data_IF_714034538160
#
_entry.id   IF_714034538160
#
_cell.length_a   1.000
_cell.length_b   1.000
_cell.length_c   1.000
_cell.angle_alpha   90.00
_cell.angle_beta   90.00
_cell.angle_gamma   90.00
#
_symmetry.space_group_name_H-M   'P 1'
#
loop_
_entity.id
_entity.type
_entity.pdbx_description
1 polymer ?
#
# COMPACT_ATOMS: atom_id res chain seq x y z
N UNK A 1 -10.51 -1.11 21.19
CA UNK A 1 -9.36 -0.24 21.60
C UNK A 1 -9.32 -1.08 23.19
N UNK A 2 -7.88 -1.06 23.57
CA UNK A 2 -7.21 -0.69 25.22
C UNK A 2 -6.41 0.63 25.56
N UNK A 3 -6.63 1.04 26.31
CA UNK A 3 -6.15 2.13 26.78
C UNK A 3 -5.29 2.11 28.04
N UNK A 4 -4.19 2.15 28.39
CA UNK A 4 -3.30 2.21 29.72
C UNK A 4 -2.87 3.15 30.06
N UNK A 5 -2.69 3.89 31.12
CA UNK A 5 -1.67 4.62 32.36
C UNK A 5 -1.49 3.84 33.34
N UNK A 6 0.04 3.98 33.43
CA UNK A 6 0.92 3.66 34.05
C UNK A 6 2.20 4.83 34.46
N UNK A 7 2.63 4.54 35.96
CA UNK A 7 3.43 5.41 36.38
C UNK A 7 3.33 7.10 36.74
N UNK A 8 1.92 7.58 37.43
CA UNK A 8 1.36 8.86 37.42
C UNK A 8 1.27 8.91 36.02
N UNK A 9 0.93 8.67 34.73
CA UNK A 9 0.84 8.98 33.08
C UNK A 9 1.87 9.16 33.13
N UNK A 10 3.06 8.87 33.48
CA UNK A 10 4.10 8.88 32.60
C UNK A 10 4.39 7.92 31.64
N UNK A 11 3.57 6.50 31.53
CA UNK A 11 3.32 6.16 30.19
C UNK A 11 1.91 5.91 30.25
N UNK A 12 1.58 6.21 28.97
CA UNK A 12 0.18 5.94 28.57
C UNK A 12 0.31 5.50 27.14
N UNK A 13 -1.00 4.19 26.99
CA UNK A 13 -0.41 3.91 25.68
C UNK A 13 -1.95 3.75 25.11
N UNK A 14 -2.70 3.42 23.40
CA UNK A 14 -3.48 3.11 23.36
C UNK A 14 -3.48 2.15 22.13
N UNK A 15 -4.27 1.42 22.03
CA UNK A 15 -4.42 0.40 20.94
C UNK A 15 -5.47 0.03 19.98
N UNK A 16 -6.20 0.20 19.60
CA UNK A 16 -7.06 -0.24 18.59
C UNK A 16 -6.72 -0.90 17.62
N UNK A 17 -7.87 -1.83 17.20
CA UNK A 17 -7.94 -2.78 16.07
C UNK A 17 -9.52 -2.28 15.49
N UNK A 18 -9.44 -2.51 14.87
CA UNK A 18 -10.70 -1.92 13.36
C UNK A 18 -10.89 -2.78 11.99
N UNK A 19 -11.84 -2.85 12.05
CA UNK A 19 -12.45 -4.07 10.73
C UNK A 19 -13.84 -3.63 10.67
N UNK A 20 -13.58 -2.93 8.98
CA UNK A 20 -14.83 -1.73 8.88
C UNK A 20 -15.26 -2.38 7.65
N UNK A 21 -16.69 -3.24 7.34
CA UNK A 21 -16.72 -2.55 5.91
C UNK A 21 -17.40 -2.05 5.19
N UNK A 22 -17.72 -1.55 3.99
CA UNK A 22 -18.49 -0.42 3.39
C UNK A 22 -18.62 -1.05 2.22
N UNK A 23 -20.17 -1.10 2.00
CA UNK A 23 -20.88 -1.47 0.65
C UNK A 23 -21.96 -0.54 0.09
N UNK A 24 -22.38 -0.43 -0.99
CA UNK A 24 -22.77 0.42 -1.62
C UNK A 24 -22.21 1.72 -2.32
N UNK A 25 -21.00 1.37 -2.22
CA UNK A 25 -20.07 2.35 -2.67
C UNK A 25 -20.11 2.58 -4.30
N UNK A 26 -20.56 4.27 -4.28
CA UNK A 26 -20.74 4.79 -5.45
C UNK A 26 -19.42 5.15 -6.60
N UNK A 27 -19.54 4.37 -7.31
CA UNK A 27 -18.32 4.09 -8.42
C UNK A 27 -18.50 4.61 -9.73
N UNK A 28 -17.80 5.03 -10.45
CA UNK A 28 -18.19 5.48 -11.94
C UNK A 28 -17.56 4.30 -13.04
N UNK A 29 -18.63 3.50 -13.53
CA UNK A 29 -18.07 2.49 -14.41
C UNK A 29 -18.97 3.04 -16.07
N UNK A 30 -17.39 2.54 -16.46
CA UNK A 30 -17.42 2.84 -17.50
C UNK A 30 -18.50 1.47 -18.33
N UNK A 31 -19.52 2.37 -19.93
CA UNK A 31 -20.36 2.01 -20.27
C UNK A 31 -19.82 1.59 -21.49
N UNK A 32 -21.03 0.90 -22.32
CA UNK A 32 -20.96 1.04 -23.91
C UNK A 32 -21.29 2.26 -24.54
N UNK A 33 -20.12 2.74 -25.40
CA UNK A 33 -20.61 4.17 -26.10
C UNK A 33 -21.95 4.62 -26.98
N UNK A 34 -22.55 3.46 -27.57
CA UNK A 34 -23.81 3.62 -28.08
C UNK A 34 -25.17 3.74 -26.88
N UNK A 35 -24.78 3.82 -25.96
CA UNK A 35 -25.43 4.32 -24.71
C UNK A 35 -25.59 6.01 -25.11
N UNK A 36 -25.45 6.25 -25.60
CA UNK A 36 -25.19 7.94 -25.80
C UNK A 36 -23.77 8.38 -24.26
N UNK A 37 -23.41 7.40 -23.32
CA UNK A 37 -22.50 8.36 -22.10
C UNK A 37 -21.28 7.34 -22.35
N UNK A 38 -19.89 7.76 -21.61
CA UNK A 38 -18.83 7.14 -21.56
C UNK A 38 -19.01 6.13 -20.03
N UNK A 39 -19.77 7.48 -19.32
CA UNK A 39 -19.37 6.29 -17.49
C UNK A 39 -21.27 6.51 -16.85
N UNK A 40 -21.37 5.44 -16.54
CA UNK A 40 -22.72 5.51 -15.03
C UNK A 40 -22.04 5.75 -13.79
N UNK A 41 -22.84 6.17 -13.11
CA UNK A 41 -22.79 6.18 -12.10
C UNK A 41 -23.25 5.01 -11.60
N UNK A 42 -22.80 3.95 -10.22
CA UNK A 42 -23.67 2.73 -9.86
C UNK A 42 -23.10 2.48 -7.96
N UNK A 43 -24.23 2.33 -6.98
CA UNK A 43 -23.78 1.87 -6.25
C UNK A 43 -23.76 0.16 -5.98
N UNK A 44 -22.44 0.23 -6.46
CA UNK A 44 -21.92 -1.15 -6.04
C UNK A 44 -20.32 -1.48 -5.52
N UNK A 45 -20.15 -2.65 -5.05
CA UNK A 45 -19.29 -3.24 -4.18
C UNK A 45 -19.07 -2.89 -2.78
N UNK A 46 -18.21 -3.76 -2.68
CA UNK A 46 -17.81 -3.83 -1.25
C UNK A 46 -16.64 -4.15 -0.88
N UNK A 47 -16.18 -3.17 0.37
CA UNK A 47 -14.80 -3.04 0.63
C UNK A 47 -14.50 -3.43 1.84
N UNK A 48 -13.66 -4.06 2.11
CA UNK A 48 -13.25 -3.95 3.60
C UNK A 48 -12.05 -3.67 4.16
N UNK A 49 -11.75 -2.88 5.29
CA UNK A 49 -11.19 -1.90 5.45
C UNK A 49 -10.06 -2.75 7.06
N UNK A 50 -9.72 -3.41 7.39
CA UNK A 50 -8.74 -3.83 8.62
C UNK A 50 -7.53 -3.22 8.92
N UNK A 51 -7.27 -2.76 10.30
CA UNK A 51 -5.92 -2.26 10.71
C UNK A 51 -5.97 -2.15 12.19
N UNK A 52 -4.45 -1.50 12.31
CA UNK A 52 -4.31 -1.63 13.52
C UNK A 52 -3.62 0.02 13.79
N UNK A 53 -3.97 0.47 15.27
CA UNK A 53 -3.23 1.78 15.46
C UNK A 53 -2.98 1.36 16.80
N UNK A 54 -1.42 2.10 16.66
CA UNK A 54 -0.69 2.16 18.61
C UNK A 54 -0.43 3.51 18.50
N UNK A 55 -0.68 4.20 19.47
CA UNK A 55 0.02 5.48 20.18
C UNK A 55 0.59 4.99 21.33
N UNK A 56 1.98 5.30 21.54
CA UNK A 56 2.41 5.74 23.06
C UNK A 56 2.82 6.67 23.59
N UNK A 57 2.32 7.70 24.96
CA UNK A 57 3.25 8.41 25.30
C UNK A 57 3.83 8.17 26.48
N UNK A 58 5.50 8.52 26.15
CA UNK A 58 6.48 8.16 27.47
C UNK A 58 6.73 9.68 28.23
N UNK A 59 7.18 9.64 29.45
CA UNK A 59 7.63 11.17 30.02
C UNK A 59 8.97 9.94 30.93
N UNK A 60 9.94 9.77 30.09
CA UNK A 60 10.60 9.30 30.99
C UNK A 60 11.78 9.71 32.10
N UNK A 61 11.93 11.33 32.22
CA UNK A 61 12.12 11.78 33.02
C UNK A 61 11.47 13.41 32.92
N UNK A 62 10.70 13.82 34.80
CA UNK A 62 9.64 14.58 34.73
C UNK A 62 10.10 15.16 35.85
N UNK A 63 11.27 16.14 35.99
CA UNK A 63 11.35 16.95 37.07
C UNK A 63 11.19 18.43 37.28
N UNK A 64 12.21 19.06 38.05
CA UNK A 64 11.80 20.86 38.49
C UNK A 64 12.84 21.64 37.34
N UNK A 65 13.99 20.82 36.72
CA UNK A 65 14.83 21.08 35.75
C UNK A 65 14.75 20.48 34.42
N UNK A 66 14.10 19.46 34.19
CA UNK A 66 14.10 18.66 33.00
C UNK A 66 12.84 17.83 32.59
N UNK A 67 12.20 18.00 31.48
CA UNK A 67 11.08 17.05 30.87
C UNK A 67 11.21 16.74 29.71
N UNK A 68 11.34 15.34 29.81
CA UNK A 68 11.39 14.37 28.25
C UNK A 68 10.25 14.04 28.06
N UNK A 69 9.71 14.59 26.98
CA UNK A 69 8.43 14.10 26.65
C UNK A 69 8.55 13.34 25.07
N UNK A 70 7.93 11.70 25.08
CA UNK A 70 8.15 11.36 23.89
C UNK A 70 6.65 10.84 23.41
N UNK A 71 6.63 10.99 22.05
CA UNK A 71 5.00 10.20 21.32
C UNK A 71 5.41 9.52 20.46
N UNK A 72 5.36 8.52 20.27
CA UNK A 72 5.02 7.35 19.56
C UNK A 72 3.79 6.83 19.27
N UNK A 73 3.75 6.47 17.38
CA UNK A 73 2.32 5.83 16.70
C UNK A 73 3.11 5.19 15.56
N UNK A 74 2.19 4.59 15.62
CA UNK A 74 2.52 3.29 14.79
C UNK A 74 1.27 2.65 14.30
N UNK A 75 0.71 2.75 12.24
CA UNK A 75 -0.61 2.09 11.79
C UNK A 75 -0.13 1.30 11.08
N UNK A 76 -1.41 0.09 10.82
CA UNK A 76 -1.15 -0.40 9.41
C UNK A 76 -2.49 -1.07 8.54
N UNK A 77 -2.74 -0.36 7.96
CA UNK A 77 -4.23 -0.45 7.12
C UNK A 77 -4.11 -1.68 6.16
N UNK A 78 -4.77 -3.15 6.40
CA UNK A 78 -5.20 -3.39 5.00
C UNK A 78 -6.37 -3.32 4.54
N UNK A 79 -6.87 -2.87 3.16
CA UNK A 79 -8.13 -2.93 2.40
C UNK A 79 -8.41 -3.97 1.48
N UNK A 80 -9.53 -4.10 1.44
CA UNK A 80 -9.54 -5.36 0.55
C UNK A 80 -10.98 -5.58 -0.33
N UNK A 81 -10.62 -5.19 -1.71
CA UNK A 81 -12.09 -5.19 -2.57
C UNK A 81 -12.53 -6.76 -2.30
N UNK A 82 -13.79 -6.85 -1.96
CA UNK A 82 -15.05 -7.91 -1.96
C UNK A 82 -15.37 -8.52 -2.64
N UNK A 83 -16.31 -7.43 -3.47
CA UNK A 83 -17.04 -7.46 -4.92
C UNK A 83 -17.07 -6.19 -5.20
N UNK A 84 -16.95 -6.06 -6.37
CA UNK A 84 -17.78 -4.76 -7.83
C UNK A 84 -18.91 -5.25 -8.18
N UNK A 85 -18.95 -4.07 -8.64
CA UNK A 85 -20.28 -4.37 -9.50
C UNK A 85 -20.46 -5.85 -10.78
N UNK A 86 -22.33 -5.82 -10.49
CA UNK A 86 -21.97 -7.40 -11.62
C UNK A 86 -21.66 -6.83 -12.75
N UNK A 87 -20.60 -7.48 -13.30
CA UNK A 87 -20.22 -7.57 -14.78
C UNK A 87 -18.97 -7.12 -14.92
N UNK A 88 -18.21 -6.71 -13.45
CA UNK A 88 -17.19 -5.95 -13.46
C UNK A 88 -16.20 -6.56 -13.00
N UNK A 89 -14.98 -6.86 -13.72
CA UNK A 89 -13.93 -7.56 -13.74
C UNK A 89 -13.09 -6.89 -12.65
N UNK A 90 -12.78 -5.56 -12.96
CA UNK A 90 -12.15 -4.45 -12.21
C UNK A 90 -12.86 -3.46 -12.62
N UNK A 91 -12.30 -2.38 -11.93
CA UNK A 91 -12.42 -0.78 -11.60
C UNK A 91 -10.97 -0.20 -11.72
N UNK A 92 -10.66 0.65 -13.08
CA UNK A 92 -9.37 1.43 -12.86
C UNK A 92 -9.80 2.86 -12.15
N UNK A 93 -9.29 2.74 -10.76
CA UNK A 93 -9.24 3.88 -10.15
C UNK A 93 -8.11 5.50 -10.60
N UNK A 94 -7.65 5.07 -11.51
CA UNK A 94 -6.07 5.94 -11.74
C UNK A 94 -5.53 5.56 -13.16
N UNK A 95 -5.01 6.34 -13.95
CA UNK A 95 -4.75 5.79 -14.95
C UNK A 95 -3.31 7.10 -15.05
N UNK A 96 -2.34 6.15 -15.52
CA UNK A 96 -0.43 6.75 -16.08
C UNK A 96 -0.60 6.54 -17.25
N UNK A 97 0.71 6.48 -18.04
CA UNK A 97 1.44 6.83 -19.31
C UNK A 97 1.55 5.15 -19.74
N UNK A 98 1.79 4.27 -18.68
CA UNK A 98 1.92 2.94 -18.67
C UNK A 98 1.51 1.93 -17.65
N UNK A 99 0.54 2.37 -17.14
CA UNK A 99 0.12 1.67 -15.70
C UNK A 99 -0.92 2.30 -15.27
N UNK A 100 -1.61 1.59 -14.51
CA UNK A 100 -3.11 2.13 -13.83
C UNK A 100 -3.16 1.49 -12.68
N UNK A 101 -4.17 2.02 -11.53
CA UNK A 101 -4.42 1.77 -10.48
C UNK A 101 -5.81 0.90 -10.54
N UNK A 102 -5.56 0.02 -10.16
CA UNK A 102 -6.98 -1.29 -10.29
C UNK A 102 -7.67 -1.59 -8.99
N UNK A 103 -8.98 -1.67 -8.70
CA UNK A 103 -10.00 -2.39 -7.94
C UNK A 103 -9.86 -3.57 -8.67
N UNK A 104 -9.42 -4.98 -8.22
CA UNK A 104 -10.02 -6.47 -8.46
C UNK A 104 -10.41 -7.06 -7.28
N UNK A 105 -11.31 -7.73 -7.82
CA UNK A 105 -12.04 -8.46 -6.62
C UNK A 105 -11.26 -9.78 -5.75
N UNK A 106 -10.72 -9.00 -4.27
CA UNK A 106 -9.46 -10.40 -3.80
C UNK A 106 -8.56 -9.42 -3.94
N UNK A 107 -8.39 -7.75 -4.31
CA UNK A 107 -7.26 -7.24 -4.21
C UNK A 107 -7.56 -6.30 -3.52
N UNK A 108 -6.72 -5.35 -3.78
CA UNK A 108 -6.76 -4.33 -3.10
C UNK A 108 -7.47 -2.81 -3.74
N UNK A 109 -7.53 -1.86 -2.91
CA UNK A 109 -7.60 -0.48 -4.10
C UNK A 109 -6.54 0.29 -4.62
N UNK A 110 -5.28 0.05 -3.91
CA UNK A 110 -4.70 0.10 -4.52
C UNK A 110 -3.14 -0.51 -5.16
N UNK A 111 -3.93 -1.45 -5.70
CA UNK A 111 -2.88 -2.28 -6.22
C UNK A 111 -2.44 -1.13 -7.94
N UNK A 112 -0.96 -1.27 -8.25
CA UNK A 112 -0.44 -1.30 -9.16
C UNK A 112 -0.20 -2.17 -10.35
N UNK A 113 -1.31 -1.62 -11.89
CA UNK A 113 -1.04 -2.81 -12.89
C UNK A 113 -0.20 -2.01 -13.78
N UNK A 114 0.74 -2.34 -14.65
CA UNK A 114 1.12 -1.77 -15.61
C UNK A 114 2.00 -3.06 -16.39
N UNK A 115 2.48 -2.14 -17.90
CA UNK A 115 3.18 -3.24 -18.25
C UNK A 115 4.53 -3.71 -17.72
N UNK A 116 4.75 -4.79 -17.21
CA UNK A 116 5.80 -5.57 -17.37
C UNK A 116 6.44 -6.00 -18.25
N UNK A 117 7.53 -7.08 -18.52
CA UNK A 117 8.15 -7.57 -19.15
C UNK A 117 7.85 -8.74 -19.49
N UNK A 118 8.01 -9.16 -20.60
CA UNK A 118 7.60 -10.52 -21.13
C UNK A 118 8.68 -11.80 -20.81
N UNK A 119 8.53 -12.85 -20.16
CA UNK A 119 9.38 -13.39 -19.75
C UNK A 119 9.04 -14.97 -20.10
N UNK A 120 10.37 -15.69 -20.32
CA UNK A 120 10.73 -17.07 -20.67
C UNK A 120 9.72 -18.56 -20.28
N UNK A 121 8.75 -18.50 -21.39
CA UNK A 121 7.63 -19.63 -20.73
C UNK A 121 8.42 -20.34 -19.60
N UNK A 122 7.50 -21.60 -18.66
CA UNK A 122 8.44 -22.20 -17.56
C UNK A 122 8.86 -23.58 -18.86
N UNK A 123 10.27 -24.64 -18.58
CA UNK A 123 10.73 -24.86 -19.43
C UNK A 123 11.50 -24.43 -21.00
N UNK A 124 11.67 -23.20 -20.59
CA UNK A 124 12.66 -22.66 -22.00
C UNK A 124 14.00 -22.73 -21.42
N UNK A 125 14.76 -23.30 -22.38
CA UNK A 125 16.39 -23.54 -22.12
C UNK A 125 17.37 -23.06 -23.46
N UNK A 126 18.39 -22.20 -22.95
CA UNK A 126 19.65 -22.19 -24.01
C UNK A 126 20.52 -22.84 -23.84
N UNK A 127 21.14 -22.63 -24.94
CA UNK A 127 22.81 -23.51 -24.95
C UNK A 127 23.70 -22.73 -24.70
N UNK A 128 24.45 -22.91 -23.75
CA UNK A 128 25.52 -21.84 -23.52
C UNK A 128 27.23 -22.20 -24.34
N UNK A 129 27.97 -21.30 -24.78
CA UNK A 129 29.35 -21.55 -25.64
C UNK A 129 29.95 -22.95 -25.59
N UNK A 130 30.07 -22.95 -24.09
CA UNK A 130 30.29 -24.58 -23.49
C UNK A 130 29.79 -25.38 -23.52
N UNK A 131 28.29 -25.49 -24.06
CA UNK A 131 28.03 -26.39 -24.69
C UNK A 131 26.70 -26.93 -23.37
N UNK A 132 26.63 -26.66 -22.51
CA UNK A 132 25.85 -26.41 -21.07
C UNK A 132 24.39 -25.89 -21.37
N UNK A 133 23.62 -26.53 -20.60
CA UNK A 133 22.00 -25.79 -21.04
C UNK A 133 21.91 -25.12 -19.67
N UNK A 134 21.16 -24.09 -19.81
CA UNK A 134 20.73 -22.94 -18.82
C UNK A 134 19.24 -23.16 -19.09
N UNK A 135 18.69 -23.14 -17.50
CA UNK A 135 17.31 -23.19 -17.42
C UNK A 135 16.79 -21.28 -17.75
N UNK A 136 16.36 -20.82 -18.30
CA UNK A 136 15.85 -19.44 -18.48
C UNK A 136 14.53 -19.28 -18.10
N UNK A 137 13.53 -19.99 -18.10
CA UNK A 137 12.64 -20.02 -17.43
C UNK A 137 12.38 -18.62 -16.37
N UNK A 138 11.88 -17.94 -16.70
CA UNK A 138 10.97 -16.85 -16.35
C UNK A 138 11.74 -15.76 -16.05
N UNK A 139 13.19 -15.52 -16.79
CA UNK A 139 14.00 -14.55 -17.45
C UNK A 139 13.33 -13.68 -18.29
N UNK A 140 13.86 -12.81 -18.32
CA UNK A 140 13.11 -11.55 -19.21
C UNK A 140 13.44 -11.71 -20.88
N UNK A 141 12.66 -11.67 -21.51
CA UNK A 141 12.75 -11.92 -23.05
C UNK A 141 13.49 -10.74 -23.88
N UNK A 142 14.31 -10.79 -24.94
CA UNK A 142 15.01 -9.47 -25.26
C UNK A 142 14.89 -9.10 -26.71
N UNK A 143 14.70 -8.44 -26.58
CA UNK A 143 14.57 -8.24 -28.73
C UNK A 143 16.19 -8.60 -29.26
N UNK A 144 16.29 -8.11 -30.67
CA UNK A 144 17.48 -8.40 -31.55
C UNK A 144 18.27 -7.31 -31.33
N UNK A 145 18.13 -6.02 -30.63
CA UNK A 145 18.93 -4.63 -30.10
C UNK A 145 19.15 -5.49 -28.46
N UNK A 146 19.01 -6.51 -27.64
CA UNK A 146 19.04 -6.13 -26.47
C UNK A 146 18.09 -5.59 -25.69
N UNK A 147 16.98 -5.20 -25.75
CA UNK A 147 16.05 -4.71 -25.22
C UNK A 147 14.62 -5.50 -24.32
N UNK A 148 14.67 -5.38 -22.92
CA UNK A 148 12.88 -6.09 -22.55
C UNK A 148 12.10 -5.81 -23.73
N UNK A 149 11.33 -7.31 -23.99
CA UNK A 149 10.38 -6.74 -24.85
C UNK A 149 9.26 -6.97 -23.96
N UNK A 150 8.35 -5.69 -24.52
CA UNK A 150 7.34 -5.47 -23.33
C UNK A 150 5.98 -6.73 -23.17
N UNK A 151 5.45 -6.52 -21.84
CA UNK A 151 4.29 -8.06 -21.82
C UNK A 151 3.09 -7.25 -22.70
N UNK A 152 2.39 -8.20 -23.72
CA UNK A 152 1.08 -7.69 -24.03
C UNK A 152 -0.53 -6.87 -23.21
N UNK A 153 0.25 -7.82 -21.62
CA UNK A 153 -0.95 -6.98 -20.92
C UNK A 153 -0.68 -6.67 -19.82
N UNK A 154 -1.45 -5.63 -19.00
CA UNK A 154 -0.59 -5.54 -17.40
C UNK A 154 -1.13 -6.66 -16.66
N UNK A 155 0.17 -6.71 -15.82
CA UNK A 155 0.81 -7.26 -14.44
C UNK A 155 0.16 -6.49 -13.37
N UNK A 156 -0.27 -7.04 -11.92
CA UNK A 156 -0.10 -6.66 -10.81
C UNK A 156 1.45 -6.63 -10.66
N UNK A 157 2.02 -4.91 -10.30
CA UNK A 157 3.61 -4.41 -10.01
C UNK A 157 3.53 -4.73 -8.58
N UNK A 158 2.38 -4.22 -7.72
CA UNK A 158 2.45 -4.36 -6.69
C UNK A 158 1.14 -3.45 -6.42
N UNK A 159 1.66 -2.67 -4.97
CA UNK A 159 0.83 -1.41 -4.18
C UNK A 159 1.05 0.04 -4.16
N UNK A 160 0.71 0.98 -4.13
CA UNK A 160 0.34 2.09 -3.62
C UNK A 160 0.29 2.44 -2.50
N UNK A 161 0.05 1.41 -1.46
CA UNK A 161 -0.52 1.65 -0.06
C UNK A 161 0.83 1.26 0.71
N UNK A 162 1.09 1.95 2.28
CA UNK A 162 2.11 1.45 2.72
C UNK A 162 1.45 -0.10 3.34
N UNK A 163 2.85 -0.42 4.23
CA UNK A 163 2.68 -1.70 4.59
C UNK A 163 2.33 -1.26 6.25
N UNK A 164 2.88 0.28 6.88
CA UNK A 164 2.61 0.72 7.82
C UNK A 164 3.63 1.98 7.92
N UNK A 165 3.18 2.72 8.46
CA UNK A 165 3.71 4.04 9.14
C UNK A 165 3.42 4.27 10.44
N UNK A 166 5.12 4.83 10.45
CA UNK A 166 5.35 5.64 12.35
C UNK A 166 5.72 6.59 12.28
N UNK A 167 5.40 7.15 13.34
CA UNK A 167 6.10 8.63 13.94
C UNK A 167 7.10 8.75 15.04
N UNK A 168 7.58 9.37 15.70
CA UNK A 168 8.31 8.98 16.97
C UNK A 168 8.69 11.03 17.42
N UNK A 169 7.73 11.99 18.07
CA UNK A 169 8.08 13.04 18.22
C UNK A 169 9.01 13.12 19.81
N UNK A 170 9.91 13.46 19.57
CA UNK A 170 10.50 14.65 20.85
C UNK A 170 10.63 15.74 21.41
N UNK A 171 10.36 16.10 22.70
CA UNK A 171 10.21 17.08 23.06
C UNK A 171 11.08 17.52 24.22
N UNK A 172 12.10 17.70 24.95
CA UNK A 172 13.08 17.71 25.86
C UNK A 172 13.24 19.34 26.17
N UNK A 173 13.15 19.35 26.96
CA UNK A 173 13.14 21.09 28.07
C UNK A 173 14.04 20.91 29.18
N UNK A 174 14.72 21.79 29.18
CA UNK A 174 16.17 21.99 30.24
C UNK A 174 16.02 23.54 30.83
N UNK A 175 15.49 23.75 32.10
CA UNK A 175 15.25 24.95 32.32
C UNK A 175 14.76 25.86 31.49
N UNK A 176 15.69 26.53 30.92
CA UNK A 176 14.30 27.64 29.91
C UNK A 176 14.90 27.32 28.17
N UNK A 177 15.52 26.51 28.08
CA UNK A 177 15.82 25.73 26.71
C UNK A 177 14.73 24.62 26.52
N UNK A 178 14.44 24.71 25.26
CA UNK A 178 13.40 23.39 24.60
C UNK A 178 13.89 22.85 23.51
N UNK A 179 14.30 21.68 23.13
CA UNK A 179 14.36 21.13 21.96
C UNK A 179 13.31 20.16 21.42
N UNK A 180 13.07 20.74 20.51
CA UNK A 180 12.08 19.46 19.70
C UNK A 180 12.14 18.76 17.80
N UNK A 181 12.32 17.53 17.99
CA UNK A 181 12.47 17.06 16.73
C UNK A 181 11.45 15.58 16.08
N UNK A 182 11.08 15.24 15.44
CA UNK A 182 10.43 14.19 14.84
C UNK A 182 10.84 13.15 14.02
N UNK A 183 10.68 12.19 13.89
CA UNK A 183 10.58 11.29 12.54
C UNK A 183 9.75 11.02 11.94
N UNK A 184 9.25 10.37 11.19
CA UNK A 184 8.23 9.44 10.58
C UNK A 184 8.90 8.66 9.27
N UNK A 185 8.10 7.55 9.35
CA UNK A 185 8.84 6.22 8.57
C UNK A 185 7.42 5.80 8.18
N UNK A 186 7.72 5.40 6.69
CA UNK A 186 6.29 4.70 6.03
C UNK A 186 7.58 3.51 4.87
N UNK A 187 6.84 2.35 5.65
CA UNK A 187 7.42 1.07 4.45
C UNK A 187 6.28 0.70 3.88
N UNK A 188 6.78 0.27 2.64
CA UNK A 188 6.10 -0.38 1.56
C UNK A 188 5.26 0.91 0.50
N UNK A 189 4.61 0.58 -0.23
CA UNK A 189 4.10 1.39 -1.24
C UNK A 189 5.04 1.73 -2.29
N UNK A 190 4.50 1.64 -3.79
CA UNK A 190 5.35 1.29 -4.72
C UNK A 190 4.27 2.56 -5.39
N UNK A 191 5.18 3.49 -6.23
CA UNK A 191 4.60 4.65 -7.42
C UNK A 191 5.35 4.03 -8.62
N UNK A 192 4.84 4.68 -9.66
CA UNK A 192 5.05 4.17 -10.63
C UNK A 192 5.24 5.90 -11.41
#
# INVERSE_FOLDING_TARGET
>A
GVEGRFFDSRLTFDVAFYNATTTNQIISVPVDITTGVYNTIVNAGEINNRGWEVSARIQPVRNKNIRWDMNFTWSRNRNKVVELAPNLDFWTIATGPRGEIRAVPGGSLGDLYGSGYEKAPKGSYVTADDGSTIDVSGWDIVDSDGYPVLASEFENLGNTQADWKAGWMNSISYKNFRLSFSFSAQWGGQAY
#
